data_IF_063939733928
#
_entry.id   IF_063939733928
#
_cell.length_a   1.000
_cell.length_b   1.000
_cell.length_c   1.000
_cell.angle_alpha   90.00
_cell.angle_beta   90.00
_cell.angle_gamma   90.00
#
_symmetry.space_group_name_H-M   'P 1'
#
loop_
_entity.id
_entity.type
_entity.pdbx_description
1 polymer ?
#
# COMPACT_ATOMS: atom_id res chain seq x y z
N UNK A 1 -3.21 53.51 -8.09
CA UNK A 1 -2.27 52.72 -7.36
C UNK A 1 -3.13 51.31 -6.93
N UNK A 2 -2.97 50.17 -7.40
CA UNK A 2 -4.04 49.40 -6.71
C UNK A 2 -3.39 48.68 -5.60
N UNK A 3 -2.67 48.44 -4.00
CA UNK A 3 -2.06 47.74 -3.81
C UNK A 3 -2.83 46.39 -3.46
N UNK A 4 -2.37 45.52 -4.51
CA UNK A 4 -3.25 44.34 -3.63
C UNK A 4 -2.77 43.51 -2.49
N UNK A 5 -3.67 42.85 -1.73
CA UNK A 5 -2.77 41.79 -0.63
C UNK A 5 -1.75 41.49 -1.15
N UNK A 6 -0.33 41.05 -0.46
CA UNK A 6 0.47 40.00 -0.56
C UNK A 6 0.23 38.60 -0.34
N UNK A 7 0.45 37.81 -1.40
CA UNK A 7 0.11 36.40 -1.21
C UNK A 7 0.54 35.84 0.18
N UNK A 8 0.90 36.20 1.00
CA UNK A 8 1.85 35.86 2.45
C UNK A 8 0.76 35.83 3.37
N UNK A 9 -0.45 36.84 3.03
CA UNK A 9 -1.50 36.74 4.56
C UNK A 9 -2.69 36.00 4.40
N UNK A 10 -2.36 34.91 3.36
CA UNK A 10 -3.39 33.79 2.73
C UNK A 10 -3.00 32.31 3.41
N UNK A 11 -1.67 32.53 4.06
CA UNK A 11 -1.17 31.39 4.38
C UNK A 11 -1.46 30.90 5.94
N UNK A 12 -2.14 31.86 6.98
CA UNK A 12 -2.22 32.11 8.54
C UNK A 12 -3.94 31.57 8.84
N UNK A 13 -4.44 31.05 7.99
CA UNK A 13 -5.73 30.48 8.34
C UNK A 13 -6.40 29.18 7.46
N UNK A 14 -5.13 27.95 7.77
CA UNK A 14 -5.44 26.28 7.29
C UNK A 14 -4.80 25.86 8.60
N UNK A 15 -4.79 26.09 9.67
CA UNK A 15 -4.37 25.54 10.96
C UNK A 15 -6.44 24.71 11.42
N UNK A 16 -7.01 25.09 10.83
CA UNK A 16 -8.31 24.24 10.86
C UNK A 16 -8.14 23.02 10.66
N UNK A 17 -7.88 22.07 11.58
CA UNK A 17 -8.34 20.93 11.85
C UNK A 17 -9.22 19.91 11.10
N UNK A 18 -8.83 19.31 9.46
CA UNK A 18 -8.78 18.25 9.38
C UNK A 18 -8.87 16.73 9.89
N UNK A 19 -9.53 16.85 11.02
CA UNK A 19 -10.20 16.03 11.76
C UNK A 19 -11.20 14.60 10.50
N UNK A 20 -10.54 14.37 9.32
CA UNK A 20 -11.01 13.08 8.63
C UNK A 20 -11.09 11.96 9.83
N UNK A 21 -12.06 11.89 10.55
CA UNK A 21 -13.05 11.32 10.45
C UNK A 21 -13.62 10.09 9.74
N UNK A 22 -12.68 9.66 8.89
CA UNK A 22 -13.11 8.15 8.39
C UNK A 22 -13.28 7.36 9.49
N UNK A 23 -14.91 7.36 9.23
CA UNK A 23 -15.05 5.93 9.76
C UNK A 23 -14.49 4.53 8.69
N UNK A 24 -13.60 4.51 9.35
CA UNK A 24 -13.17 3.23 8.96
C UNK A 24 -13.43 1.93 9.41
N UNK A 25 -14.59 1.74 9.17
CA UNK A 25 -14.76 0.33 8.92
C UNK A 25 -13.72 -0.50 8.54
N UNK A 26 -13.30 -0.95 9.66
CA UNK A 26 -11.97 -1.95 9.55
C UNK A 26 -12.06 -2.64 8.26
N UNK A 27 -10.93 -1.50 7.21
CA UNK A 27 -10.81 -2.08 5.80
C UNK A 27 -9.50 -2.72 6.22
N UNK A 28 -10.08 -4.48 6.46
CA UNK A 28 -9.68 -5.30 6.90
C UNK A 28 -8.16 -5.27 6.09
N UNK A 29 -7.27 -4.72 6.65
CA UNK A 29 -5.80 -4.44 5.96
C UNK A 29 -5.12 -5.94 6.55
N UNK A 30 -5.65 -7.05 6.69
CA UNK A 30 -5.35 -8.37 6.30
C UNK A 30 -4.86 -8.50 4.53
N UNK A 31 -4.30 -8.19 4.41
CA UNK A 31 -3.23 -8.44 2.84
C UNK A 31 -2.27 -8.96 2.85
N UNK A 32 -2.82 -10.33 4.17
CA UNK A 32 -1.67 -11.25 4.32
C UNK A 32 -2.75 -12.87 4.50
N UNK A 33 -3.02 -13.60 3.28
CA UNK A 33 -3.18 -14.79 3.45
C UNK A 33 -2.09 -15.71 4.15
N UNK A 34 -1.02 -15.15 4.82
CA UNK A 34 -0.19 -16.03 5.47
C UNK A 34 -1.23 -16.33 7.12
N UNK A 35 -2.78 -15.76 6.64
CA UNK A 35 -3.53 -16.31 7.75
C UNK A 35 -4.02 -18.01 7.70
N UNK A 36 -3.41 -18.57 6.31
CA UNK A 36 -4.03 -19.71 5.78
C UNK A 36 -3.11 -20.70 6.02
N UNK A 37 -2.49 -21.18 7.14
CA UNK A 37 -1.90 -22.43 7.60
C UNK A 37 -2.79 -22.95 7.50
N UNK A 38 -3.15 -24.98 6.97
CA UNK A 38 -4.11 -25.65 6.21
C UNK A 38 -4.80 -25.72 7.52
N UNK A 39 -4.97 -25.54 8.97
CA UNK A 39 -5.66 -25.60 9.88
C UNK A 39 -6.61 -24.31 10.38
N UNK A 40 -6.02 -23.06 9.81
CA UNK A 40 -6.47 -21.77 9.99
C UNK A 40 -8.04 -21.82 8.55
N UNK A 41 -7.33 -22.11 7.56
CA UNK A 41 -8.16 -22.12 6.46
C UNK A 41 -9.45 -22.85 6.32
N UNK A 42 -9.39 -24.11 7.01
CA UNK A 42 -10.29 -25.00 7.34
C UNK A 42 -11.28 -23.87 8.23
N UNK A 43 -10.89 -23.94 9.40
CA UNK A 43 -11.71 -22.84 10.15
C UNK A 43 -12.43 -21.61 9.77
N UNK A 44 -12.06 -21.14 8.49
CA UNK A 44 -12.19 -19.88 7.63
C UNK A 44 -13.53 -20.24 6.97
N UNK A 45 -13.10 -21.60 6.15
CA UNK A 45 -14.10 -22.59 5.62
C UNK A 45 -15.58 -22.74 6.09
N UNK A 46 -15.69 -23.24 7.73
CA UNK A 46 -16.78 -23.27 8.50
C UNK A 46 -17.96 -23.35 7.82
N UNK A 47 -18.47 -22.52 7.09
CA UNK A 47 -19.66 -22.41 6.43
C UNK A 47 -20.21 -22.74 5.56
N UNK A 48 -19.03 -23.50 4.83
CA UNK A 48 -18.85 -24.86 3.85
C UNK A 48 -19.81 -25.77 4.19
N UNK A 49 -20.27 -26.58 3.42
CA UNK A 49 -20.48 -28.40 3.71
C UNK A 49 -18.74 -28.87 3.48
N UNK A 50 -18.63 -30.12 4.16
CA UNK A 50 -17.22 -30.48 4.30
C UNK A 50 -16.70 -30.58 2.89
N UNK A 51 -17.78 -31.02 1.88
CA UNK A 51 -17.13 -31.78 0.78
C UNK A 51 -16.56 -30.33 -0.37
N UNK A 52 -16.74 -29.14 -0.03
CA UNK A 52 -16.88 -28.22 -0.62
C UNK A 52 -15.90 -27.16 0.04
N UNK A 53 -15.54 -27.43 1.47
CA UNK A 53 -14.44 -26.71 2.24
C UNK A 53 -13.32 -27.36 1.75
N UNK A 54 -13.03 -28.73 1.56
CA UNK A 54 -12.30 -29.89 0.97
C UNK A 54 -11.81 -29.42 -0.50
N UNK A 55 -12.51 -29.49 -1.49
CA UNK A 55 -12.57 -28.78 -2.64
C UNK A 55 -11.78 -27.23 -2.84
N UNK A 56 -12.55 -26.40 -1.91
CA UNK A 56 -12.08 -25.36 -2.36
C UNK A 56 -10.51 -25.23 -1.67
N UNK A 57 -10.51 -25.69 -0.61
CA UNK A 57 -8.95 -25.72 0.24
C UNK A 57 -7.93 -26.48 -0.89
N UNK A 58 -8.14 -27.71 -1.52
CA UNK A 58 -7.25 -28.08 -2.20
C UNK A 58 -7.14 -27.31 -3.47
N UNK A 59 -7.63 -26.58 -4.10
CA UNK A 59 -7.48 -25.63 -5.08
C UNK A 59 -6.86 -24.26 -4.62
N UNK A 60 -7.00 -23.98 -3.62
CA UNK A 60 -6.48 -22.83 -2.97
C UNK A 60 -4.77 -23.33 -2.52
N UNK A 61 -4.69 -24.65 -2.14
CA UNK A 61 -2.66 -24.92 -1.84
C UNK A 61 -2.26 -25.79 -2.77
N UNK A 62 -3.38 -25.75 -3.81
CA UNK A 62 -2.70 -26.21 -5.54
C UNK A 62 -2.38 -24.91 -6.15
N UNK A 63 -2.08 -23.47 -5.66
CA UNK A 63 -1.80 -22.49 -6.53
C UNK A 63 -1.53 -21.37 -5.66
N UNK A 64 -0.23 -21.88 -4.82
CA UNK A 64 0.14 -20.74 -3.61
C UNK A 64 1.18 -20.05 -4.29
N UNK A 65 1.61 -20.00 -5.85
CA UNK A 65 1.99 -18.81 -6.43
C UNK A 65 1.08 -17.94 -6.48
N UNK A 66 -0.28 -17.71 -6.71
CA UNK A 66 -1.11 -17.11 -7.17
C UNK A 66 -1.64 -16.41 -5.81
N UNK A 67 -1.83 -17.01 -4.60
CA UNK A 67 -2.09 -16.34 -3.58
C UNK A 67 -1.46 -16.00 -2.47
N UNK A 68 0.37 -16.14 -2.56
CA UNK A 68 0.93 -15.37 -1.95
C UNK A 68 0.81 -13.76 -1.78
N UNK A 69 1.24 -13.29 -0.61
CA UNK A 69 0.98 -12.74 0.44
C UNK A 69 1.91 -11.92 0.11
N UNK A 70 3.09 -12.30 -0.80
CA UNK A 70 4.44 -11.06 -1.20
C UNK A 70 3.79 -10.51 -2.65
N UNK A 71 4.18 -9.25 -2.74
CA UNK A 71 4.36 -8.74 -3.83
C UNK A 71 5.67 -9.19 -4.46
N UNK A 72 4.86 -9.93 -6.09
CA UNK A 72 6.14 -10.63 -7.03
C UNK A 72 6.26 -9.99 -8.18
N UNK A 73 7.41 -9.63 -9.23
CA UNK A 73 7.19 -8.82 -10.14
C UNK A 73 6.05 -10.32 -11.34
N UNK A 74 5.20 -9.57 -11.64
CA UNK A 74 4.77 -10.77 -12.88
C UNK A 74 5.40 -10.38 -13.85
N UNK A 75 5.88 -11.49 -15.05
CA UNK A 75 7.00 -11.82 -15.90
C UNK A 75 5.71 -11.57 -17.21
N UNK A 76 5.13 -11.56 -16.88
CA UNK A 76 3.92 -11.46 -18.22
C UNK A 76 3.72 -9.98 -19.38
N UNK A 77 4.04 -8.90 -18.93
CA UNK A 77 4.05 -7.41 -19.24
C UNK A 77 5.07 -6.72 -18.64
N UNK A 78 5.72 -5.83 -19.64
CA UNK A 78 6.64 -5.13 -19.40
C UNK A 78 5.83 -3.30 -19.98
N UNK A 79 5.49 -2.82 -19.06
CA UNK A 79 5.47 -1.15 -19.71
C UNK A 79 5.92 -0.25 -19.84
N UNK A 80 6.33 -0.33 -21.28
CA UNK A 80 6.86 1.02 -21.89
C UNK A 80 6.32 2.54 -21.65
N UNK A 81 7.45 3.11 -21.05
CA UNK A 81 6.17 4.52 -20.75
C UNK A 81 7.02 5.27 -21.77
N UNK A 82 6.35 5.60 -23.42
CA UNK A 82 7.27 6.85 -24.15
C UNK A 82 6.91 7.98 -23.49
N UNK A 83 8.22 8.50 -23.08
CA UNK A 83 8.13 10.22 -22.68
C UNK A 83 8.76 11.06 -23.80
N UNK A 84 8.90 10.62 -25.19
CA UNK A 84 9.61 11.42 -26.13
C UNK A 84 10.62 12.07 -25.87
N UNK A 85 10.50 13.21 -26.28
CA UNK A 85 11.48 14.27 -26.00
C UNK A 85 11.27 15.49 -25.13
N UNK A 86 10.08 14.94 -23.89
CA UNK A 86 10.29 15.70 -22.51
C UNK A 86 11.38 15.18 -21.96
N UNK A 87 12.06 16.37 -21.20
CA UNK A 87 12.62 16.56 -20.23
C UNK A 87 12.65 16.39 -18.84
N UNK A 88 13.26 15.34 -18.14
CA UNK A 88 13.13 14.86 -16.45
C UNK A 88 12.79 16.32 -16.10
N UNK A 89 11.94 16.29 -14.86
CA UNK A 89 11.64 16.94 -13.74
C UNK A 89 11.81 16.64 -12.33
N UNK A 90 12.50 17.45 -11.89
CA UNK A 90 13.02 17.29 -10.40
C UNK A 90 12.13 18.11 -9.33
N UNK A 91 11.26 17.68 -8.50
CA UNK A 91 11.00 18.25 -7.42
C UNK A 91 11.18 18.11 -6.55
N UNK A 92 11.23 18.70 -5.10
CA UNK A 92 11.68 18.29 -4.02
C UNK A 92 10.82 17.84 -3.29
N UNK A 93 10.87 16.79 -2.31
CA UNK A 93 9.61 15.91 -1.64
C UNK A 93 8.40 16.96 -1.02
N UNK A 94 7.73 16.69 -0.60
CA UNK A 94 6.89 16.76 0.14
C UNK A 94 7.05 17.10 1.67
N UNK A 95 7.10 18.07 2.46
CA UNK A 95 6.97 17.29 4.38
C UNK A 95 6.15 16.50 4.77
N UNK A 96 6.35 15.60 4.91
CA UNK A 96 5.51 14.61 5.78
C UNK A 96 5.54 14.87 7.17
N UNK A 97 4.71 14.45 8.56
CA UNK A 97 4.31 14.99 9.65
C UNK A 97 5.00 13.22 10.07
N UNK A 98 6.11 13.22 11.04
CA UNK A 98 6.85 12.26 11.35
C UNK A 98 5.78 10.77 11.70
N UNK A 99 4.71 10.80 11.96
CA UNK A 99 4.01 10.05 12.00
C UNK A 99 3.12 9.19 10.77
N UNK A 100 3.35 9.80 9.92
CA UNK A 100 2.55 9.39 8.36
C UNK A 100 4.09 8.87 8.07
N UNK A 101 5.40 9.47 7.98
CA UNK A 101 6.61 8.71 7.48
C UNK A 101 7.18 7.31 8.12
N UNK A 102 6.74 7.29 9.32
CA UNK A 102 6.94 5.99 10.34
C UNK A 102 5.81 4.86 9.19
N UNK A 103 4.70 5.36 8.62
CA UNK A 103 3.42 4.42 7.42
C UNK A 103 4.11 4.52 6.71
N UNK A 104 4.91 4.95 5.77
CA UNK A 104 5.75 5.31 4.26
C UNK A 104 6.55 4.55 4.41
N UNK A 105 7.66 4.49 5.66
CA UNK A 105 8.55 3.82 5.86
C UNK A 105 8.59 2.08 6.23
N UNK A 106 7.08 1.95 6.66
CA UNK A 106 6.49 -0.03 7.40
C UNK A 106 6.28 -0.06 5.58
N UNK A 107 5.44 0.24 4.58
CA UNK A 107 5.02 -0.09 3.69
C UNK A 107 6.34 -0.01 2.20
N UNK A 108 7.07 1.01 2.78
CA UNK A 108 8.18 0.67 1.44
C UNK A 108 9.11 -0.84 1.86
N UNK A 109 9.38 -0.41 3.59
CA UNK A 109 10.12 -1.86 3.52
C UNK A 109 9.41 -3.27 3.25
N UNK A 110 8.23 -3.35 3.38
CA UNK A 110 7.32 -4.20 3.17
C UNK A 110 6.79 -4.70 1.43
N UNK A 111 7.16 -3.78 0.54
CA UNK A 111 7.27 -3.78 -0.95
C UNK A 111 8.58 -4.38 -1.34
N UNK A 112 9.44 -3.30 -0.65
CA UNK A 112 10.95 -3.19 -1.39
C UNK A 112 12.00 -4.45 -0.66
N UNK A 113 11.59 -4.72 0.47
CA UNK A 113 12.45 -5.46 1.48
C UNK A 113 13.20 -4.73 2.49
N UNK A 114 13.72 -5.23 3.34
CA UNK A 114 14.24 -4.49 4.43
C UNK A 114 15.65 -3.95 4.35
N UNK A 115 16.53 -5.01 3.51
CA UNK A 115 17.52 -4.57 3.45
C UNK A 115 18.13 -3.37 1.95
N UNK A 116 17.10 -3.48 1.05
CA UNK A 116 17.29 -2.87 0.17
C UNK A 116 16.79 -1.57 0.15
N UNK A 117 16.10 -1.11 1.07
CA UNK A 117 15.54 0.58 1.60
C UNK A 117 16.90 0.68 2.09
N UNK A 118 17.64 0.61 3.67
CA UNK A 118 18.71 0.81 4.34
C UNK A 118 19.57 1.17 3.43
N UNK A 119 20.39 0.35 2.43
CA UNK A 119 21.05 0.36 1.94
C UNK A 119 21.16 1.61 0.89
N UNK A 120 20.28 2.31 0.87
CA UNK A 120 20.00 3.98 -0.07
C UNK A 120 20.04 5.35 0.62
N UNK A 121 19.97 4.86 2.00
CA UNK A 121 20.10 6.17 2.87
C UNK A 121 21.19 6.26 3.53
N UNK A 122 22.48 5.76 3.33
CA UNK A 122 23.96 5.86 3.62
C UNK A 122 24.57 6.24 2.18
#
# INVERSE_FOLDING_TARGET
MFVGPTVLETLEAASEEEELHHSSQDIVTAGAWAGNKDMTLRERLNHLTPDRCEELASQLLKFPDVFRDSPELTPWAAHDIDVRHCKPIKLPPYRVNPTRQSVVDEEIAYNVGPRSYKARLE
#
